data_IF_651842768697
#
_entry.id   IF_651842768697
#
_cell.length_a   1.000
_cell.length_b   1.000
_cell.length_c   1.000
_cell.angle_alpha   90.00
_cell.angle_beta   90.00
_cell.angle_gamma   90.00
#
_symmetry.space_group_name_H-M   'P 1'
#
loop_
_entity.id
_entity.type
_entity.pdbx_description
1 polymer ?
#
# COMPACT_ATOMS: atom_id res chain seq x y z
N UNK A 1 -9.44 4.78 22.28
CA UNK A 1 -8.49 3.10 21.73
C UNK A 1 -7.84 3.08 20.91
N UNK A 2 -6.38 3.38 20.69
CA UNK A 2 -5.95 3.31 19.88
C UNK A 2 -4.82 1.93 19.58
N UNK A 3 -5.58 1.11 18.16
CA UNK A 3 -5.45 -0.47 18.38
C UNK A 3 -3.81 0.02 17.09
N UNK A 4 -3.38 -0.18 17.81
CA UNK A 4 -1.94 -0.49 17.62
C UNK A 4 -1.72 -1.70 16.79
N UNK A 5 -1.84 -1.45 15.39
CA UNK A 5 -1.62 -2.89 14.59
C UNK A 5 -0.06 -3.55 14.64
N UNK A 6 -0.50 -4.36 14.65
CA UNK A 6 1.58 -4.84 14.63
C UNK A 6 1.87 -5.01 13.52
N UNK A 7 3.76 -4.08 13.51
CA UNK A 7 4.25 -4.00 12.24
C UNK A 7 4.17 -5.54 11.15
N UNK A 8 3.77 -5.27 10.33
CA UNK A 8 3.96 -6.45 9.10
C UNK A 8 5.16 -6.55 8.57
N UNK A 9 5.76 -7.35 8.65
CA UNK A 9 7.37 -7.85 7.77
C UNK A 9 7.30 -7.79 6.41
N UNK A 10 7.50 -7.11 5.49
CA UNK A 10 7.39 -6.89 4.25
C UNK A 10 8.87 -7.69 4.00
N UNK A 11 9.28 -8.23 3.05
CA UNK A 11 10.21 -8.13 2.26
C UNK A 11 10.17 -7.63 0.58
N UNK A 12 10.64 -6.28 1.04
CA UNK A 12 10.72 -5.34 -0.39
C UNK A 12 12.58 -5.18 -0.90
N UNK A 13 12.88 -5.70 -2.19
CA UNK A 13 13.71 -4.87 -2.92
C UNK A 13 13.99 -3.66 -2.61
N UNK A 14 15.72 -3.51 -2.60
CA UNK A 14 16.18 -2.24 -2.36
C UNK A 14 15.69 -1.02 -3.08
N UNK A 15 15.77 -1.58 -4.73
CA UNK A 15 15.51 -0.90 -5.28
C UNK A 15 14.18 -0.34 -5.49
N UNK A 16 12.78 -1.27 -5.36
CA UNK A 16 11.73 -1.15 -5.39
C UNK A 16 11.56 -0.07 -4.10
N UNK A 17 12.27 -0.42 -2.47
CA UNK A 17 11.79 0.39 -1.26
C UNK A 17 12.36 2.20 -1.33
N UNK A 18 13.44 1.88 -2.42
CA UNK A 18 13.99 3.69 -2.78
C UNK A 18 12.75 4.26 -3.43
N UNK A 19 11.79 3.66 -4.49
CA UNK A 19 11.24 4.53 -5.72
C UNK A 19 9.71 4.48 -4.48
N UNK A 20 9.32 3.72 -3.88
CA UNK A 20 8.39 3.67 -2.77
C UNK A 20 8.62 4.51 -2.05
N UNK A 21 9.77 5.02 -1.28
CA UNK A 21 9.90 6.29 -0.60
C UNK A 21 9.85 7.40 -1.00
N UNK A 22 10.08 7.40 -2.12
CA UNK A 22 10.50 8.93 -2.80
C UNK A 22 8.82 8.95 -3.49
N UNK A 23 8.08 8.53 -3.53
CA UNK A 23 6.57 9.10 -4.07
C UNK A 23 5.92 9.25 -2.44
N UNK A 24 6.07 8.20 -1.76
CA UNK A 24 5.46 8.88 -0.68
C UNK A 24 6.03 10.38 -0.15
N UNK A 25 7.47 10.33 -0.21
CA UNK A 25 7.65 11.51 0.50
C UNK A 25 7.08 13.23 -0.81
N UNK A 26 6.95 12.38 -2.38
CA UNK A 26 6.51 13.29 -3.29
C UNK A 26 4.84 13.67 -2.81
N UNK A 27 4.05 12.44 -2.08
CA UNK A 27 2.77 12.83 -1.72
C UNK A 27 2.52 13.33 -0.10
N UNK A 28 3.77 13.74 0.49
CA UNK A 28 3.92 14.44 1.51
C UNK A 28 2.76 13.33 2.43
N UNK A 29 3.02 11.87 2.22
CA UNK A 29 2.48 10.93 3.00
C UNK A 29 3.93 10.08 3.64
N UNK A 30 3.46 8.81 5.07
CA UNK A 30 4.50 8.56 5.29
C UNK A 30 4.49 7.04 4.49
N UNK A 31 5.65 6.45 4.08
CA UNK A 31 6.00 5.45 3.11
C UNK A 31 4.86 4.13 3.54
N UNK A 32 4.16 3.77 5.02
CA UNK A 32 3.19 2.60 5.44
C UNK A 32 2.17 3.32 5.09
N UNK A 33 1.80 4.63 4.53
CA UNK A 33 0.44 4.75 4.75
C UNK A 33 0.17 4.97 2.82
N UNK A 34 1.69 5.14 2.15
CA UNK A 34 1.65 4.91 0.75
C UNK A 34 1.75 3.94 0.27
N UNK A 35 1.89 2.70 0.77
CA UNK A 35 1.91 1.27 0.68
C UNK A 35 0.43 1.19 0.80
N UNK A 36 -0.14 1.19 1.89
CA UNK A 36 -1.18 0.86 2.18
C UNK A 36 -1.97 1.39 1.23
N UNK A 37 -2.19 2.72 0.60
CA UNK A 37 -2.99 3.17 -0.21
C UNK A 37 -3.09 2.62 -2.05
N UNK A 38 -1.99 2.06 -1.97
CA UNK A 38 -1.57 1.62 -3.66
C UNK A 38 -2.02 0.08 -3.36
N UNK A 39 -1.79 -0.83 -2.22
CA UNK A 39 -2.19 -2.01 -2.20
C UNK A 39 -3.56 -1.76 -1.85
N UNK A 40 -4.40 -0.82 -1.39
CA UNK A 40 -6.39 -1.43 -1.33
C UNK A 40 -6.92 -0.64 -2.62
N UNK A 41 -5.78 0.38 -3.53
CA UNK A 41 -6.31 0.65 -4.36
C UNK A 41 -6.20 -0.61 -5.77
N UNK A 42 -5.18 -1.53 -5.41
CA UNK A 42 -4.94 -3.10 -6.56
C UNK A 42 -6.14 -3.87 -6.08
N UNK A 43 -5.97 -4.11 -4.61
CA UNK A 43 -7.46 -5.10 -4.17
C UNK A 43 -8.54 -4.51 -4.81
N UNK A 44 -9.23 -3.35 -4.81
CA UNK A 44 -10.23 -2.78 -4.82
C UNK A 44 -10.29 -2.93 -6.41
N UNK A 45 -9.20 -2.68 -7.17
CA UNK A 45 -9.66 -2.79 -8.56
C UNK A 45 -9.91 -4.75 -9.07
N UNK A 46 -9.08 -5.40 -8.34
CA UNK A 46 -9.09 -7.07 -8.52
C UNK A 46 -10.42 -7.71 -8.38
N UNK A 47 -10.99 -7.03 -7.10
CA UNK A 47 -12.68 -7.38 -6.48
C UNK A 47 -13.57 -6.80 -7.61
N UNK A 48 -13.24 -5.48 -8.07
CA UNK A 48 -14.46 -5.31 -8.89
C UNK A 48 -14.24 -5.91 -10.31
N UNK A 49 -12.92 -6.31 -10.83
CA UNK A 49 -12.62 -7.18 -11.87
C UNK A 49 -13.21 -8.77 -11.87
N UNK A 50 -13.14 -8.82 -10.22
CA UNK A 50 -13.41 -10.43 -10.33
C UNK A 50 -14.70 -10.55 -10.00
N UNK A 51 -15.90 -9.06 -9.74
CA UNK A 51 -16.89 -9.92 -9.97
C UNK A 51 -18.07 -9.24 -10.63
N UNK A 52 -17.82 -9.82 -11.90
CA UNK A 52 -18.93 -9.21 -12.93
C UNK A 52 -19.90 -10.03 -13.03
N UNK A 53 -20.96 -10.02 -11.96
CA UNK A 53 -22.27 -10.34 -12.31
C UNK A 53 -23.19 -9.46 -11.24
N UNK A 54 -23.77 -8.63 -11.91
CA UNK A 54 -25.44 -8.24 -11.53
C UNK A 54 -25.96 -8.11 -12.56
#
# INVERSE_FOLDING_TARGET
>A
MTHQIAPFGLRIPDDLKAEVKALARRDGRSMNNHIVHVLKKDVAAEKAASNPTA
#
